data_IF_588435561075
#
_entry.id   IF_588435561075
#
_cell.length_a   1.000
_cell.length_b   1.000
_cell.length_c   1.000
_cell.angle_alpha   90.00
_cell.angle_beta   90.00
_cell.angle_gamma   90.00
#
_symmetry.space_group_name_H-M   'P 1'
#
loop_
_entity.id
_entity.type
_entity.pdbx_description
1 polymer ?
#
# COMPACT_ATOMS: atom_id res chain seq x y z
N UNK A 1 19.85 -73.47 -8.90
CA UNK A 1 20.07 -72.97 -7.48
C UNK A 1 20.72 -71.38 -7.86
N UNK A 2 20.63 -70.40 -8.56
CA UNK A 2 21.36 -69.43 -8.09
C UNK A 2 20.11 -67.72 -7.99
N UNK A 3 19.80 -67.86 -6.78
CA UNK A 3 19.28 -66.39 -6.34
C UNK A 3 20.12 -65.45 -5.56
N UNK A 4 20.68 -65.10 -6.30
CA UNK A 4 21.63 -63.60 -6.18
C UNK A 4 21.90 -62.89 -6.82
N UNK A 5 21.96 -61.79 -6.73
CA UNK A 5 22.22 -60.77 -7.86
C UNK A 5 20.97 -59.82 -8.50
N UNK A 6 19.88 -59.67 -7.82
CA UNK A 6 18.70 -58.05 -8.28
C UNK A 6 18.53 -57.52 -7.31
N UNK A 7 18.47 -57.57 -6.10
CA UNK A 7 18.42 -56.90 -4.80
C UNK A 7 19.34 -55.26 -4.19
N UNK A 8 20.58 -55.51 -4.75
CA UNK A 8 21.08 -54.14 -4.75
C UNK A 8 21.37 -52.99 -5.80
N UNK A 9 20.73 -52.85 -6.25
CA UNK A 9 20.82 -52.07 -7.69
C UNK A 9 19.65 -50.77 -7.42
N UNK A 10 18.65 -51.17 -6.81
CA UNK A 10 17.12 -50.49 -6.54
C UNK A 10 17.01 -49.29 -5.49
N UNK A 11 17.98 -49.51 -4.72
CA UNK A 11 17.95 -49.03 -3.48
C UNK A 11 18.74 -47.54 -3.72
N UNK A 12 19.55 -47.25 -4.21
CA UNK A 12 21.00 -45.84 -4.34
C UNK A 12 20.00 -44.77 -5.60
N UNK A 13 19.29 -45.14 -6.23
CA UNK A 13 19.07 -44.12 -7.06
C UNK A 13 17.67 -43.56 -6.76
N UNK A 14 17.12 -43.72 -5.69
CA UNK A 14 15.87 -42.59 -4.95
C UNK A 14 16.15 -42.08 -4.14
N UNK A 15 16.95 -41.28 -3.44
CA UNK A 15 17.69 -41.07 -2.74
C UNK A 15 18.48 -39.64 -2.74
N UNK A 16 18.62 -39.16 -3.99
CA UNK A 16 19.34 -37.56 -4.22
C UNK A 16 18.92 -36.40 -4.73
N UNK A 17 17.19 -36.43 -5.22
CA UNK A 17 16.93 -35.27 -5.34
C UNK A 17 15.26 -35.15 -4.97
N UNK A 18 15.55 -35.36 -3.66
CA UNK A 18 14.23 -34.73 -3.17
C UNK A 18 14.88 -33.35 -2.68
N UNK A 19 15.63 -32.33 -3.98
CA UNK A 19 15.08 -30.88 -3.72
C UNK A 19 14.34 -30.22 -3.30
N UNK A 20 14.49 -29.80 -1.77
CA UNK A 20 13.45 -29.24 -0.87
C UNK A 20 13.21 -27.74 -1.57
N UNK A 21 12.84 -27.28 -2.27
CA UNK A 21 13.03 -25.55 -3.01
C UNK A 21 11.80 -25.29 -1.53
N UNK A 22 12.73 -24.65 -0.80
CA UNK A 22 12.59 -23.50 -0.06
C UNK A 22 11.59 -22.43 -0.76
N UNK A 23 10.37 -22.46 -0.58
CA UNK A 23 9.76 -21.15 -1.17
C UNK A 23 10.24 -19.76 -0.92
N UNK A 24 10.77 -18.81 -1.54
CA UNK A 24 11.28 -17.55 -0.99
C UNK A 24 10.10 -17.07 0.23
N UNK A 25 10.27 -16.71 0.73
CA UNK A 25 9.38 -15.82 2.24
C UNK A 25 9.70 -14.56 1.84
N UNK A 26 7.96 -14.31 1.02
CA UNK A 26 7.63 -13.10 0.66
C UNK A 26 7.53 -11.71 1.98
N UNK A 27 7.97 -10.74 1.10
CA UNK A 27 8.25 -9.95 1.99
C UNK A 27 6.87 -9.10 2.85
N UNK A 28 6.70 -9.33 3.99
CA UNK A 28 5.49 -8.94 5.09
C UNK A 28 4.98 -7.11 4.85
N UNK A 29 3.78 -6.57 4.28
CA UNK A 29 3.91 -5.74 3.44
C UNK A 29 2.73 -4.82 4.65
N UNK A 30 3.79 -4.08 5.23
CA UNK A 30 3.33 -3.34 6.48
C UNK A 30 2.48 -1.51 5.73
N UNK A 31 1.58 -1.72 6.36
CA UNK A 31 0.26 -1.09 6.22
C UNK A 31 0.59 0.75 6.82
N UNK A 32 0.75 1.93 5.87
CA UNK A 32 1.20 3.21 6.52
C UNK A 32 0.13 3.48 8.06
N UNK A 33 0.84 4.16 8.94
CA UNK A 33 0.50 4.97 9.78
C UNK A 33 0.39 6.01 9.64
N UNK A 34 -1.01 6.98 10.05
CA UNK A 34 -0.94 8.20 9.87
C UNK A 34 -1.42 8.66 11.51
N UNK A 35 -0.58 9.85 11.34
CA UNK A 35 -1.31 10.72 12.33
C UNK A 35 -2.85 11.04 12.38
N UNK A 36 -3.44 11.49 13.83
CA UNK A 36 -4.78 11.38 13.59
C UNK A 36 -4.73 12.90 13.33
N UNK A 37 -3.90 14.08 13.57
CA UNK A 37 -4.28 15.43 12.92
C UNK A 37 -5.18 15.75 12.01
N UNK A 38 -6.43 15.94 11.53
CA UNK A 38 -7.36 16.11 10.85
C UNK A 38 -7.62 17.67 10.42
N UNK A 39 -7.94 18.33 9.30
CA UNK A 39 -8.21 19.08 8.50
C UNK A 39 -9.17 18.72 7.22
N UNK A 40 -9.88 19.63 7.16
CA UNK A 40 -11.18 19.86 6.51
C UNK A 40 -10.49 20.53 5.23
N UNK A 41 -11.23 20.19 3.83
CA UNK A 41 -10.76 20.95 2.53
C UNK A 41 -11.77 22.25 2.58
N UNK A 42 -12.75 21.92 3.16
CA UNK A 42 -13.50 23.40 3.75
C UNK A 42 -13.30 24.60 4.22
N UNK A 43 -12.28 24.17 4.69
CA UNK A 43 -11.76 25.07 5.84
C UNK A 43 -10.45 25.84 5.07
N UNK A 44 -10.53 25.37 3.64
CA UNK A 44 -9.27 26.37 3.01
C UNK A 44 -10.13 26.30 1.80
N UNK A 45 -11.49 26.64 1.86
CA UNK A 45 -12.32 27.17 0.43
C UNK A 45 -12.92 26.32 -0.69
N UNK A 46 -12.91 25.37 -0.32
CA UNK A 46 -13.07 24.13 -1.54
C UNK A 46 -14.40 24.42 -1.18
N UNK A 47 -15.09 24.13 -2.13
CA UNK A 47 -16.84 23.92 -2.39
C UNK A 47 -17.17 22.62 -3.37
N UNK A 48 -18.55 21.91 -2.79
CA UNK A 48 -18.71 20.72 -3.36
C UNK A 48 -19.60 20.68 -4.11
N UNK A 49 -20.21 22.10 -4.95
CA UNK A 49 -21.15 22.36 -5.76
C UNK A 49 -20.74 21.58 -7.09
N UNK A 50 -19.77 20.61 -7.54
CA UNK A 50 -19.51 20.36 -8.89
C UNK A 50 -19.27 21.27 -9.76
N UNK A 51 -18.58 22.41 -9.14
CA UNK A 51 -18.31 23.36 -10.79
C UNK A 51 -17.28 24.51 -10.02
N UNK A 52 -16.67 24.38 -8.82
CA UNK A 52 -15.76 24.88 -7.72
C UNK A 52 -14.40 24.18 -7.95
N UNK A 53 -13.30 24.99 -8.94
CA UNK A 53 -12.00 24.16 -8.90
C UNK A 53 -11.13 24.27 -7.67
N UNK A 54 -11.43 23.18 -6.87
CA UNK A 54 -10.79 22.94 -6.28
C UNK A 54 -9.61 22.71 -5.94
N UNK A 55 -8.49 22.33 -6.65
CA UNK A 55 -7.33 21.77 -6.54
C UNK A 55 -6.33 22.94 -6.27
N UNK A 56 -6.58 23.90 -5.44
CA UNK A 56 -5.47 24.98 -4.63
C UNK A 56 -6.09 24.49 -3.16
N UNK A 57 -7.11 24.54 -2.85
CA UNK A 57 -7.96 24.24 -1.39
C UNK A 57 -7.38 23.55 -1.05
N UNK A 58 -7.08 22.34 -2.03
CA UNK A 58 -7.18 20.81 -1.74
C UNK A 58 -5.55 20.52 -1.64
N UNK A 59 -4.57 21.35 -2.59
CA UNK A 59 -3.42 21.15 -2.73
C UNK A 59 -2.74 22.52 -1.15
N UNK A 60 -3.36 23.11 -0.79
CA UNK A 60 -3.25 23.96 0.48
C UNK A 60 -3.34 23.09 1.43
N UNK A 61 -4.61 22.49 2.27
CA UNK A 61 -4.30 21.29 2.92
C UNK A 61 -3.73 20.16 3.12
N UNK A 62 -3.14 20.28 1.96
CA UNK A 62 -2.23 18.51 1.82
C UNK A 62 -0.97 19.52 2.84
N UNK A 63 -0.32 20.62 2.04
CA UNK A 63 0.41 21.03 1.84
C UNK A 63 0.82 21.59 3.88
N UNK A 64 -0.49 22.20 4.72
CA UNK A 64 -0.45 22.38 5.87
C UNK A 64 -0.30 21.40 7.00
N UNK A 65 -1.39 20.07 6.34
CA UNK A 65 -0.86 18.97 7.46
C UNK A 65 0.70 18.13 6.84
N UNK A 66 1.30 18.47 5.63
CA UNK A 66 2.49 17.88 5.80
C UNK A 66 3.44 18.53 6.87
N UNK A 67 3.27 20.39 6.48
CA UNK A 67 4.08 21.19 7.75
C UNK A 67 4.12 20.62 9.24
N UNK A 68 2.65 19.81 9.06
CA UNK A 68 2.54 19.03 10.45
C UNK A 68 3.35 17.71 10.69
N UNK A 69 4.23 17.63 10.06
CA UNK A 69 4.38 16.27 9.72
C UNK A 69 3.68 15.34 9.69
N UNK A 70 2.44 15.23 9.07
CA UNK A 70 1.12 14.12 8.59
C UNK A 70 0.43 14.23 8.85
N UNK A 71 -0.57 13.62 8.85
CA UNK A 71 -2.11 13.38 9.16
C UNK A 71 -3.31 13.36 7.57
N UNK A 72 -4.43 13.81 8.47
CA UNK A 72 -5.60 13.72 7.28
C UNK A 72 -6.04 14.27 6.79
N UNK A 73 -6.30 14.46 5.75
CA UNK A 73 -6.98 15.40 4.28
C UNK A 73 -8.09 15.06 5.00
N UNK A 74 -9.52 15.84 5.02
CA UNK A 74 -10.61 15.36 4.93
C UNK A 74 -11.23 16.02 3.83
N UNK A 75 -11.93 15.32 2.44
CA UNK A 75 -12.81 15.53 1.58
C UNK A 75 -14.31 15.59 2.21
N UNK A 76 -15.45 16.03 2.60
CA UNK A 76 -16.39 15.64 3.21
C UNK A 76 -17.55 15.15 1.72
N UNK A 77 -18.73 14.54 1.75
CA UNK A 77 -19.54 14.15 1.12
C UNK A 77 -19.73 15.28 0.22
N UNK A 78 -19.66 15.20 -1.24
CA UNK A 78 -20.18 16.28 -2.09
C UNK A 78 -19.24 15.72 -3.60
N UNK A 79 -19.24 16.84 -4.50
CA UNK A 79 -18.79 16.85 -5.79
C UNK A 79 -17.39 17.54 -5.84
N UNK A 80 -16.81 17.55 -6.07
CA UNK A 80 -15.71 18.23 -6.27
C UNK A 80 -14.51 17.73 -7.54
N UNK A 81 -14.96 19.23 -7.50
CA UNK A 81 -13.92 18.89 -9.01
C UNK A 81 -12.38 19.32 -9.09
N UNK A 82 -11.52 19.12 -9.07
CA UNK A 82 -10.09 19.53 -8.62
C UNK A 82 -9.42 19.04 -9.73
N UNK A 83 -8.36 19.80 -10.25
CA UNK A 83 -7.13 19.25 -11.28
C UNK A 83 -5.83 18.28 -10.17
N UNK A 84 -4.83 18.74 -10.97
CA UNK A 84 -3.71 17.41 -10.04
C UNK A 84 -3.55 17.33 -8.86
N UNK A 85 -3.51 16.61 -7.90
CA UNK A 85 -3.45 16.80 -5.82
C UNK A 85 -1.87 16.54 -6.07
N UNK A 86 -0.57 16.76 -5.28
CA UNK A 86 0.35 16.79 -5.30
C UNK A 86 0.43 16.27 -3.99
N UNK A 87 0.52 14.83 -3.16
CA UNK A 87 0.32 14.19 -2.02
C UNK A 87 1.77 14.66 -1.32
N UNK A 88 2.18 14.59 -0.48
CA UNK A 88 3.39 14.97 0.47
C UNK A 88 3.34 13.69 1.53
N UNK A 89 4.37 13.00 1.90
CA UNK A 89 4.98 12.38 2.90
C UNK A 89 4.00 12.26 4.40
N UNK A 90 3.81 11.15 4.63
CA UNK A 90 3.05 11.09 5.89
C UNK A 90 1.36 11.84 5.74
N UNK A 91 0.91 11.97 4.55
CA UNK A 91 -0.57 12.75 4.46
C UNK A 91 -1.47 11.61 3.85
N UNK A 92 -2.75 11.33 4.64
CA UNK A 92 -3.86 10.36 4.54
C UNK A 92 -4.88 11.44 3.39
N UNK A 93 -5.32 11.32 2.36
CA UNK A 93 -6.81 12.40 2.01
C UNK A 93 -7.51 10.99 2.31
N UNK A 94 -8.43 11.38 2.73
CA UNK A 94 -9.48 11.25 3.05
C UNK A 94 -10.87 11.18 2.37
N UNK A 95 -12.19 10.49 2.43
CA UNK A 95 -13.31 10.63 2.15
C UNK A 95 -14.11 10.45 3.25
#
# INVERSE_FOLDING_TARGET
>A
MRRKSFLTIVCLAIVTIASSQTMPKQPTVRQPLFRKDTVNIVSFGAKGDGLFLNTIAINKAVSVIAARKGGVVVVPAGLWISGPIVLKSNVNLHR
#
